data_IF_674678981992
#
_entry.id   IF_674678981992
#
_cell.length_a   1.000
_cell.length_b   1.000
_cell.length_c   1.000
_cell.angle_alpha   90.00
_cell.angle_beta   90.00
_cell.angle_gamma   90.00
#
_symmetry.space_group_name_H-M   'P 1'
#
loop_
_entity.id
_entity.type
_entity.pdbx_description
1 polymer ?
#
# COMPACT_ATOMS: atom_id res chain seq x y z
N UNK A 1 -19.31 -22.15 -2.06
CA UNK A 1 -18.38 -21.64 -3.57
C UNK A 1 -17.45 -21.03 -3.04
N UNK A 2 -16.19 -21.15 -2.56
CA UNK A 2 -14.72 -20.49 -1.96
C UNK A 2 -14.38 -19.80 -3.45
N UNK A 3 -14.13 -18.24 -3.32
CA UNK A 3 -13.78 -17.50 -3.72
C UNK A 3 -11.98 -17.82 -3.88
N UNK A 4 -11.83 -18.26 -4.72
CA UNK A 4 -10.05 -18.40 -4.69
C UNK A 4 -9.71 -16.56 -4.63
N UNK A 5 -10.05 -16.19 -3.89
CA UNK A 5 -8.57 -15.25 -3.90
C UNK A 5 -7.43 -15.29 -4.61
N UNK A 6 -7.11 -14.67 -6.08
CA UNK A 6 -5.97 -14.67 -6.81
C UNK A 6 -4.77 -13.88 -6.24
N UNK A 7 -4.19 -14.88 -5.95
CA UNK A 7 -2.51 -14.40 -4.68
C UNK A 7 -1.53 -13.58 -5.27
N UNK A 8 -2.26 -12.49 -5.10
CA UNK A 8 -1.28 -11.31 -5.41
C UNK A 8 -0.54 -11.25 -5.22
N UNK A 9 0.19 -11.28 -6.35
CA UNK A 9 2.10 -11.59 -6.76
C UNK A 9 2.44 -9.88 -6.30
N UNK A 10 3.41 -9.98 -5.27
CA UNK A 10 4.45 -8.93 -4.90
C UNK A 10 5.49 -8.95 -5.47
N UNK A 11 5.83 -7.32 -5.61
CA UNK A 11 6.90 -7.07 -6.77
C UNK A 11 7.81 -6.13 -5.69
N UNK A 12 8.98 -5.81 -6.19
CA UNK A 12 9.68 -4.73 -5.09
C UNK A 12 9.30 -3.58 -5.75
N UNK A 13 9.28 -2.41 -4.71
CA UNK A 13 9.25 -1.39 -4.80
C UNK A 13 10.72 -0.76 -4.85
N UNK A 14 11.48 0.31 -5.27
CA UNK A 14 12.38 0.87 -4.81
C UNK A 14 12.14 2.10 -4.69
N UNK A 15 12.57 2.88 -3.88
CA UNK A 15 12.74 4.39 -3.59
C UNK A 15 13.80 4.57 -2.39
N UNK A 16 14.49 5.91 -2.57
CA UNK A 16 15.49 6.03 -1.34
C UNK A 16 14.68 7.12 -0.98
N UNK A 17 15.21 6.50 0.87
CA UNK A 17 14.94 7.79 2.13
C UNK A 17 15.55 8.14 2.64
N UNK A 18 15.90 9.51 3.13
CA UNK A 18 16.59 10.15 4.31
C UNK A 18 17.23 8.97 5.47
N UNK A 19 18.10 9.18 5.66
CA UNK A 19 18.87 8.14 6.91
C UNK A 19 18.24 8.14 8.21
N UNK A 20 18.43 9.26 8.62
CA UNK A 20 17.25 9.76 9.55
C UNK A 20 15.61 8.99 9.58
N UNK A 21 15.03 8.62 8.45
CA UNK A 21 13.39 8.25 7.99
C UNK A 21 14.02 6.69 8.15
N UNK A 22 15.01 5.65 7.49
CA UNK A 22 14.86 4.63 7.80
C UNK A 22 15.35 4.42 8.88
N UNK A 23 16.32 4.90 9.48
CA UNK A 23 16.19 5.01 11.05
C UNK A 23 15.46 5.08 12.00
N UNK A 24 13.90 5.84 12.38
CA UNK A 24 12.96 6.16 12.82
C UNK A 24 12.28 5.27 12.52
N UNK A 25 11.86 4.44 11.45
CA UNK A 25 11.03 3.38 10.53
C UNK A 25 11.21 1.97 11.32
N UNK A 26 12.78 1.38 11.65
CA UNK A 26 13.01 0.51 11.92
C UNK A 26 13.16 0.49 13.36
N UNK A 27 13.24 1.77 13.96
CA UNK A 27 12.93 1.88 15.69
C UNK A 27 11.51 1.91 15.64
N UNK A 28 10.68 2.40 15.21
CA UNK A 28 9.06 1.79 15.35
C UNK A 28 8.77 0.75 15.13
N UNK A 29 9.12 0.08 14.31
CA UNK A 29 8.27 -0.89 13.27
C UNK A 29 8.23 -1.68 14.48
N UNK A 30 8.87 -2.09 15.30
CA UNK A 30 8.60 -3.50 16.89
C UNK A 30 7.36 -3.31 17.44
N UNK A 31 7.65 -1.67 17.80
CA UNK A 31 6.45 -0.94 18.81
C UNK A 31 5.16 -0.80 17.86
N UNK A 32 4.74 -1.61 17.07
CA UNK A 32 3.73 -1.08 16.55
C UNK A 32 3.21 -2.28 17.03
N UNK A 33 2.37 -2.42 18.12
CA UNK A 33 1.67 -3.24 19.00
C UNK A 33 0.11 -3.33 17.81
N UNK A 34 0.07 -4.38 17.33
CA UNK A 34 -1.38 -4.82 16.59
C UNK A 34 -1.37 -6.03 16.54
N UNK A 35 -0.90 -6.38 17.34
CA UNK A 35 -1.21 -8.14 17.77
C UNK A 35 -0.25 -9.08 16.23
N UNK A 36 0.40 -8.48 15.73
CA UNK A 36 1.24 -8.75 14.69
C UNK A 36 2.70 -8.32 14.46
N UNK A 37 3.35 -9.36 13.55
CA UNK A 37 4.52 -8.89 13.47
C UNK A 37 4.77 -8.00 12.70
N UNK A 38 4.97 -7.06 12.68
CA UNK A 38 5.36 -5.72 11.53
C UNK A 38 6.39 -5.71 10.52
N UNK A 39 6.48 -6.19 9.60
CA UNK A 39 7.37 -5.97 8.57
C UNK A 39 7.76 -4.96 7.78
N UNK A 40 8.73 -4.01 7.75
CA UNK A 40 8.95 -3.00 6.72
C UNK A 40 8.23 -2.94 5.36
N UNK A 41 7.90 -4.04 4.69
CA UNK A 41 6.83 -3.98 4.09
C UNK A 41 5.36 -3.03 4.48
N UNK A 42 5.31 -4.08 5.42
CA UNK A 42 3.70 -3.47 6.21
C UNK A 42 3.44 -1.80 6.06
N UNK A 43 4.79 -1.59 7.03
CA UNK A 43 4.34 -0.18 7.53
C UNK A 43 4.56 0.87 5.94
N UNK A 44 5.34 0.34 4.86
CA UNK A 44 5.18 1.26 3.58
C UNK A 44 4.18 0.22 2.69
N UNK A 45 3.58 -0.49 3.11
CA UNK A 45 2.00 -0.46 2.26
C UNK A 45 0.92 0.08 2.48
N UNK A 46 0.94 0.21 4.38
CA UNK A 46 0.41 1.03 5.13
C UNK A 46 0.15 2.73 4.33
N UNK A 47 1.35 3.03 4.57
CA UNK A 47 1.75 4.65 4.57
C UNK A 47 1.15 4.72 2.91
N UNK A 48 1.65 4.12 2.02
CA UNK A 48 1.12 4.30 0.41
C UNK A 48 -0.37 3.88 0.33
N UNK A 49 -0.82 3.09 0.86
CA UNK A 49 -2.24 3.04 0.82
C UNK A 49 -3.41 4.62 1.74
N UNK A 50 -2.29 4.87 2.48
CA UNK A 50 -3.48 6.24 3.83
C UNK A 50 -2.66 7.61 2.17
N UNK A 51 -1.49 7.34 2.25
CA UNK A 51 -1.11 8.42 1.03
C UNK A 51 -2.05 8.61 0.08
N UNK A 52 -2.46 7.21 -0.86
CA UNK A 52 -3.23 7.03 -1.89
C UNK A 52 -5.23 7.59 -1.81
N UNK A 53 -5.24 8.00 -0.29
CA UNK A 53 -6.61 8.04 0.16
C UNK A 53 -7.32 9.48 0.30
N UNK A 54 -5.75 10.25 0.61
CA UNK A 54 -6.40 11.75 0.41
C UNK A 54 -6.12 12.22 -1.02
N UNK A 55 -7.55 13.14 -0.79
CA UNK A 55 -7.96 13.67 -1.57
C UNK A 55 -7.58 13.85 -2.88
N UNK A 56 -6.58 14.83 -2.65
CA UNK A 56 -5.56 14.80 -3.85
C UNK A 56 -5.06 14.08 -4.67
N UNK A 57 -4.34 13.07 -3.93
CA UNK A 57 -4.26 11.69 -4.64
C UNK A 57 -4.91 11.21 -5.21
N UNK A 58 -6.13 10.82 -4.40
CA UNK A 58 -7.08 10.66 -5.80
C UNK A 58 -7.79 11.12 -6.88
N UNK A 59 -7.72 12.37 -6.64
CA UNK A 59 -8.10 13.23 -8.06
C UNK A 59 -6.94 13.07 -9.31
N UNK A 60 -5.62 12.84 -8.65
CA UNK A 60 -4.62 12.29 -9.51
C UNK A 60 -4.46 11.07 -10.26
N UNK A 61 -5.19 10.39 -9.80
CA UNK A 61 -5.25 9.00 -10.09
C UNK A 61 -6.49 8.83 -10.99
N UNK A 62 -8.00 9.30 -10.67
CA UNK A 62 -8.78 9.57 -11.11
C UNK A 62 -9.30 10.32 -12.68
N UNK A 63 -8.08 11.53 -12.42
CA UNK A 63 -8.09 12.45 -13.64
C UNK A 63 -7.13 12.00 -14.55
N UNK A 64 -6.66 11.24 -14.03
CA UNK A 64 -5.07 10.40 -15.60
C UNK A 64 -5.74 9.12 -15.96
N UNK A 65 -7.16 8.15 -15.46
CA UNK A 65 -7.31 7.07 -15.81
C UNK A 65 -6.56 5.90 -15.49
N UNK A 66 -5.43 6.12 -14.51
CA UNK A 66 -4.77 5.26 -13.95
C UNK A 66 -5.67 3.69 -13.46
N UNK A 67 -6.43 3.62 -12.85
CA UNK A 67 -7.27 2.63 -12.61
C UNK A 67 -7.85 1.97 -13.80
N UNK A 68 -7.96 1.99 -14.80
CA UNK A 68 -8.27 1.60 -16.11
C UNK A 68 -6.86 0.52 -16.84
N UNK A 69 -5.67 1.44 -16.87
CA UNK A 69 -4.27 0.83 -15.99
C UNK A 69 -4.00 -0.09 -15.70
N UNK A 70 -4.88 -0.04 -14.66
CA UNK A 70 -4.96 -1.40 -13.71
C UNK A 70 -5.66 -2.52 -14.16
N UNK A 71 -6.82 -2.39 -14.16
CA UNK A 71 -7.90 -3.52 -15.16
C UNK A 71 -7.16 -3.87 -16.58
N UNK A 72 -6.68 -3.31 -17.17
CA UNK A 72 -5.61 -3.44 -18.51
C UNK A 72 -4.51 -4.63 -18.25
N UNK A 73 -4.30 -4.17 -16.98
CA UNK A 73 -2.75 -5.52 -16.65
C UNK A 73 -3.75 -7.12 -15.75
N UNK A 74 -4.83 -6.78 -15.71
CA UNK A 74 -5.69 -7.76 -14.67
C UNK A 74 -5.24 -7.83 -12.99
N UNK A 75 -4.72 -6.18 -12.89
CA UNK A 75 -4.83 -5.89 -11.47
C UNK A 75 -5.67 -5.50 -10.72
N UNK A 76 -5.67 -5.13 -9.69
CA UNK A 76 -6.81 -5.22 -8.36
C UNK A 76 -7.37 -3.53 -8.39
N UNK A 77 -8.47 -3.00 -9.09
CA UNK A 77 -8.76 -1.58 -9.22
C UNK A 77 -9.49 -1.44 -7.62
N UNK A 78 -9.62 -2.30 -6.81
CA UNK A 78 -10.37 -1.70 -5.43
C UNK A 78 -9.31 -1.43 -4.79
N UNK A 79 -8.44 -0.58 -4.61
CA UNK A 79 -7.61 -0.03 -4.00
C UNK A 79 -8.06 0.70 -2.84
N UNK A 80 -9.27 1.58 -3.20
CA UNK A 80 -9.73 2.36 -2.04
C UNK A 80 -10.67 1.26 -0.73
N UNK A 81 -11.47 0.33 -1.24
CA UNK A 81 -11.92 -0.33 -0.44
C UNK A 81 -11.61 -1.26 0.77
N UNK A 82 -10.57 -1.16 1.03
CA UNK A 82 -9.60 -2.66 1.78
C UNK A 82 -8.69 -1.87 3.06
N UNK A 83 -8.95 -0.72 3.30
CA UNK A 83 -8.61 -0.52 5.02
C UNK A 83 -9.61 -0.96 6.17
N UNK A 84 -9.30 -1.25 7.16
CA UNK A 84 -9.63 -2.15 8.21
C UNK A 84 -10.40 -0.11 8.90
N UNK A 85 -11.54 -0.37 9.23
CA UNK A 85 -12.04 1.49 10.22
C UNK A 85 -11.28 1.02 11.58
#
# INVERSE_FOLDING_TARGET
>A
MSSAMAKVKTVQFRAQVPQDIDFLIRAIAPFKDSGKDWSLSDIVVEALLEWLQKPENRELVESHNILEGLERRGLTTNIYSNLPQ
#
